data_IF_683706351795
#
_entry.id   IF_683706351795
#
_cell.length_a   1.000
_cell.length_b   1.000
_cell.length_c   1.000
_cell.angle_alpha   90.00
_cell.angle_beta   90.00
_cell.angle_gamma   90.00
#
_symmetry.space_group_name_H-M   'P 1'
#
loop_
_entity.id
_entity.type
_entity.pdbx_description
1 polymer ?
#
# COMPACT_ATOMS: atom_id res chain seq x y z
N UNK A 1 -33.07 -62.03 -5.30
CA UNK A 1 -33.73 -61.40 -4.68
C UNK A 1 -33.90 -59.76 -4.73
N UNK A 2 -32.46 -59.45 -4.71
CA UNK A 2 -31.64 -58.12 -4.42
C UNK A 2 -32.39 -57.36 -5.62
N UNK A 3 -32.04 -58.20 -6.89
CA UNK A 3 -32.10 -57.16 -8.30
C UNK A 3 -33.28 -56.80 -8.24
N UNK A 4 -34.49 -57.48 -7.47
CA UNK A 4 -35.50 -57.22 -7.81
C UNK A 4 -35.93 -56.23 -6.39
N UNK A 5 -35.68 -56.06 -5.07
CA UNK A 5 -35.83 -54.68 -4.55
C UNK A 5 -34.91 -53.66 -4.47
N UNK A 6 -34.11 -53.61 -4.93
CA UNK A 6 -33.01 -52.34 -6.21
C UNK A 6 -34.28 -51.88 -7.04
N UNK A 7 -34.63 -52.95 -7.90
CA UNK A 7 -35.96 -52.48 -9.16
C UNK A 7 -36.91 -51.68 -8.21
N UNK A 8 -37.79 -51.84 -7.50
CA UNK A 8 -38.90 -51.75 -6.79
C UNK A 8 -38.56 -50.49 -5.75
N UNK A 9 -37.35 -50.46 -5.02
CA UNK A 9 -36.62 -49.20 -4.68
C UNK A 9 -36.69 -48.03 -5.98
N UNK A 10 -35.99 -48.55 -6.67
CA UNK A 10 -35.72 -47.37 -7.83
C UNK A 10 -36.90 -47.05 -8.72
N UNK A 11 -38.30 -47.74 -8.97
CA UNK A 11 -39.50 -47.14 -8.90
C UNK A 11 -40.31 -46.54 -8.00
N UNK A 12 -40.15 -46.98 -6.52
CA UNK A 12 -40.49 -45.64 -6.00
C UNK A 12 -40.05 -44.33 -5.95
N UNK A 13 -38.72 -44.33 -5.96
CA UNK A 13 -37.64 -42.60 -5.78
C UNK A 13 -38.23 -42.23 -7.18
N UNK A 14 -38.34 -43.16 -8.11
CA UNK A 14 -38.92 -42.45 -9.52
C UNK A 14 -40.00 -41.85 -9.42
N UNK A 15 -41.07 -42.26 -8.95
CA UNK A 15 -42.25 -42.11 -8.50
C UNK A 15 -42.46 -40.67 -7.70
N UNK A 16 -41.68 -40.83 -6.58
CA UNK A 16 -41.64 -39.79 -5.79
C UNK A 16 -41.43 -38.20 -5.85
N UNK A 17 -39.89 -38.60 -7.00
CA UNK A 17 -39.63 -37.42 -7.79
C UNK A 17 -40.52 -36.68 -9.00
N UNK A 18 -41.05 -38.07 -9.91
CA UNK A 18 -42.52 -37.47 -10.48
C UNK A 18 -43.46 -36.61 -9.51
N UNK A 19 -43.88 -36.77 -8.43
CA UNK A 19 -44.79 -36.20 -7.52
C UNK A 19 -44.40 -34.72 -6.97
N UNK A 20 -43.22 -34.81 -7.17
CA UNK A 20 -42.31 -33.24 -6.90
C UNK A 20 -42.04 -32.26 -7.73
N UNK A 21 -42.06 -33.00 -8.72
CA UNK A 21 -41.46 -32.49 -10.29
C UNK A 21 -42.58 -30.98 -10.61
N UNK A 22 -44.13 -31.03 -10.30
CA UNK A 22 -45.07 -29.98 -10.45
C UNK A 22 -44.67 -28.96 -9.51
N UNK A 23 -44.33 -29.47 -7.83
CA UNK A 23 -43.90 -28.41 -7.49
C UNK A 23 -42.58 -27.36 -7.57
N UNK A 24 -41.48 -28.38 -8.30
CA UNK A 24 -40.36 -27.92 -8.49
C UNK A 24 -40.59 -26.63 -9.61
N UNK A 25 -41.37 -26.83 -10.45
CA UNK A 25 -41.77 -26.69 -11.83
C UNK A 25 -42.86 -25.28 -11.51
N UNK A 26 -43.50 -25.19 -10.40
CA UNK A 26 -43.92 -23.96 -10.24
C UNK A 26 -43.43 -22.71 -8.99
N UNK A 27 -42.21 -23.61 -8.34
CA UNK A 27 -41.31 -22.76 -7.77
C UNK A 27 -40.49 -22.31 -8.91
N UNK A 28 -40.38 -23.19 -9.92
CA UNK A 28 -39.39 -22.18 -10.97
C UNK A 28 -40.23 -21.28 -11.86
N UNK A 29 -41.27 -21.31 -11.82
CA UNK A 29 -42.56 -20.50 -12.60
C UNK A 29 -42.45 -19.18 -11.58
N UNK A 30 -42.65 -19.66 -10.64
CA UNK A 30 -43.22 -18.32 -9.60
C UNK A 30 -41.58 -17.37 -9.45
N UNK A 31 -40.55 -18.20 -9.89
CA UNK A 31 -39.11 -17.49 -9.77
C UNK A 31 -38.57 -16.84 -11.01
N UNK A 32 -39.15 -16.82 -12.09
CA UNK A 32 -39.19 -16.92 -13.78
C UNK A 32 -40.39 -15.58 -13.80
N UNK A 33 -41.43 -15.55 -12.99
CA UNK A 33 -42.02 -14.48 -12.72
C UNK A 33 -41.62 -13.21 -12.15
N UNK A 34 -40.96 -13.45 -10.95
CA UNK A 34 -40.34 -12.92 -10.05
C UNK A 34 -39.47 -12.12 -11.18
N UNK A 35 -38.34 -12.60 -11.27
CA UNK A 35 -37.72 -12.30 -12.40
C UNK A 35 -37.89 -11.32 -13.44
N UNK A 36 -39.08 -11.09 -14.52
CA UNK A 36 -40.11 -10.90 -15.33
C UNK A 36 -39.88 -9.42 -14.66
N UNK A 37 -41.13 -9.47 -13.90
CA UNK A 37 -41.66 -8.38 -12.82
C UNK A 37 -40.44 -7.73 -12.59
N UNK A 38 -39.48 -7.77 -12.24
CA UNK A 38 -38.53 -6.91 -11.85
C UNK A 38 -37.56 -6.28 -12.76
N UNK A 39 -37.46 -7.25 -13.97
CA UNK A 39 -36.94 -6.31 -15.33
C UNK A 39 -37.95 -5.30 -15.76
N UNK A 40 -39.29 -5.58 -15.62
CA UNK A 40 -40.31 -4.46 -16.08
C UNK A 40 -40.39 -3.12 -15.17
N UNK A 41 -40.67 -3.65 -14.02
CA UNK A 41 -40.36 -2.74 -13.28
C UNK A 41 -38.40 -1.73 -13.48
N UNK A 42 -37.47 -2.21 -13.61
CA UNK A 42 -36.40 -1.67 -14.43
C UNK A 42 -35.95 -0.87 -15.26
N UNK A 43 -37.08 -1.40 -15.99
CA UNK A 43 -37.19 -0.41 -17.43
C UNK A 43 -38.23 0.69 -17.52
N UNK A 44 -39.56 0.66 -16.88
CA UNK A 44 -40.19 1.56 -16.49
C UNK A 44 -39.18 2.82 -15.86
N UNK A 45 -38.85 2.22 -14.82
CA UNK A 45 -38.07 3.20 -14.03
C UNK A 45 -37.19 4.26 -14.47
N UNK A 46 -36.06 3.47 -15.31
CA UNK A 46 -34.97 4.22 -16.23
C UNK A 46 -35.77 5.32 -17.50
N UNK A 47 -36.86 4.89 -17.67
CA UNK A 47 -38.25 5.14 -18.67
C UNK A 47 -38.54 6.16 -18.23
N UNK A 48 -38.87 6.76 -16.71
CA UNK A 48 -39.86 7.62 -16.13
C UNK A 48 -39.06 9.24 -16.12
N UNK A 49 -40.25 10.05 -16.48
CA UNK A 49 -39.94 11.15 -16.27
C UNK A 49 -38.71 11.94 -14.94
N UNK A 50 -40.09 11.03 -13.79
CA UNK A 50 -38.62 11.55 -12.82
C UNK A 50 -36.95 11.08 -12.69
N UNK A 51 -36.95 10.27 -13.71
CA UNK A 51 -36.20 9.78 -13.58
C UNK A 51 -34.79 10.95 -14.06
N UNK A 52 -35.17 10.93 -15.46
CA UNK A 52 -34.35 11.79 -16.47
C UNK A 52 -34.88 12.97 -15.64
N UNK A 53 -35.66 14.10 -14.98
CA UNK A 53 -35.75 15.14 -14.79
C UNK A 53 -34.15 15.17 -13.42
N UNK A 54 -34.21 14.16 -12.55
CA UNK A 54 -33.46 13.92 -11.19
C UNK A 54 -31.88 13.82 -11.87
N UNK A 55 -31.88 13.15 -13.31
CA UNK A 55 -30.95 12.53 -13.61
C UNK A 55 -30.02 14.38 -14.54
N UNK A 56 -30.80 14.97 -14.74
CA UNK A 56 -30.61 16.23 -15.25
C UNK A 56 -30.00 17.30 -14.22
N UNK A 57 -30.83 17.38 -13.04
CA UNK A 57 -30.19 18.23 -12.05
C UNK A 57 -28.66 17.56 -11.35
N UNK A 58 -28.48 16.51 -11.36
CA UNK A 58 -27.26 15.91 -10.85
C UNK A 58 -26.13 15.87 -12.02
N UNK A 59 -26.60 16.37 -13.24
CA UNK A 59 -25.23 16.02 -14.27
C UNK A 59 -23.97 16.71 -13.93
N UNK A 60 -24.31 18.10 -13.37
CA UNK A 60 -22.76 18.73 -13.35
C UNK A 60 -22.06 18.11 -12.24
N UNK A 61 -22.76 17.53 -11.05
CA UNK A 61 -22.15 16.78 -10.15
C UNK A 61 -21.62 15.80 -10.85
N UNK A 62 -22.62 14.88 -11.81
CA UNK A 62 -21.76 13.70 -12.48
C UNK A 62 -20.60 14.45 -13.11
N UNK A 63 -20.32 15.41 -13.79
CA UNK A 63 -19.36 15.66 -14.96
C UNK A 63 -18.33 16.03 -14.06
N UNK A 64 -18.43 16.90 -12.60
CA UNK A 64 -17.53 17.40 -11.76
C UNK A 64 -16.86 15.78 -11.05
N UNK A 65 -17.47 15.19 -11.04
CA UNK A 65 -17.01 13.84 -10.66
C UNK A 65 -16.50 13.02 -11.97
N UNK A 66 -16.86 12.53 -12.81
CA UNK A 66 -15.89 12.22 -14.28
C UNK A 66 -14.80 13.24 -15.05
N UNK A 67 -14.23 14.39 -14.32
CA UNK A 67 -13.28 14.89 -14.26
C UNK A 67 -12.23 14.54 -13.18
N UNK A 68 -12.52 14.40 -11.94
CA UNK A 68 -11.85 14.23 -10.95
C UNK A 68 -11.28 12.34 -11.20
N UNK A 69 -12.36 11.66 -11.46
CA UNK A 69 -12.23 10.25 -12.32
C UNK A 69 -10.85 10.29 -13.51
N UNK A 70 -11.31 11.38 -14.22
CA UNK A 70 -10.36 11.21 -15.05
C UNK A 70 -8.80 11.52 -15.17
N UNK A 71 -8.76 12.37 -13.90
CA UNK A 71 -7.45 12.92 -13.72
C UNK A 71 -6.89 11.60 -12.56
N UNK A 72 -7.54 10.71 -11.70
CA UNK A 72 -7.31 9.83 -10.46
C UNK A 72 -6.29 8.80 -11.88
N UNK A 73 -7.34 8.34 -12.65
CA UNK A 73 -7.10 7.47 -13.93
C UNK A 73 -5.50 8.12 -14.67
N UNK A 74 -5.22 8.87 -14.66
CA UNK A 74 -4.02 9.40 -14.91
C UNK A 74 -2.78 9.10 -14.53
N UNK A 75 -2.81 8.91 -12.55
CA UNK A 75 -2.10 8.76 -11.82
C UNK A 75 -1.57 7.01 -12.29
N UNK A 76 0.00 7.23 -13.17
CA UNK A 76 0.31 5.89 -13.84
C UNK A 76 0.19 4.43 -12.47
N UNK A 77 0.18 3.59 -12.83
CA UNK A 77 0.22 2.07 -11.88
C UNK A 77 1.23 2.25 -11.68
N UNK A 78 1.34 2.45 -9.79
CA UNK A 78 2.81 2.70 -9.45
C UNK A 78 3.35 1.40 -9.48
N UNK A 79 4.26 1.20 -10.20
CA UNK A 79 4.68 0.27 -10.49
C UNK A 79 5.84 0.12 -9.20
N UNK A 80 5.57 -0.16 -8.08
CA UNK A 80 6.65 -0.29 -6.58
C UNK A 80 7.68 -1.41 -6.99
N UNK A 81 8.23 -1.72 -8.28
CA UNK A 81 9.42 -2.27 -8.61
C UNK A 81 10.59 -1.81 -7.90
N UNK A 82 11.52 -2.54 -7.09
CA UNK A 82 12.54 -2.55 -6.50
C UNK A 82 13.62 -2.61 -7.37
N UNK A 83 14.25 -1.37 -7.71
CA UNK A 83 15.66 -1.47 -8.94
C UNK A 83 16.16 -2.30 -8.28
N UNK A 84 16.43 -3.65 -8.56
CA UNK A 84 16.90 -5.01 -8.53
C UNK A 84 17.86 -5.67 -9.84
N UNK A 85 18.16 -4.78 -10.45
CA UNK A 85 18.98 -4.84 -11.70
C UNK A 85 20.36 -5.59 -11.32
N UNK A 86 21.04 -5.77 -9.97
CA UNK A 86 22.28 -6.37 -10.16
C UNK A 86 22.58 -7.84 -9.78
N UNK A 87 21.09 -8.18 -8.50
CA UNK A 87 21.43 -9.43 -8.17
C UNK A 87 21.87 -10.54 -8.73
N UNK A 88 21.94 -10.83 -10.19
CA UNK A 88 22.74 -12.09 -11.36
C UNK A 88 23.48 -11.45 -11.91
N UNK A 89 24.28 -9.98 -12.01
CA UNK A 89 24.90 -9.89 -12.97
C UNK A 89 26.45 -10.05 -13.31
N UNK A 90 26.82 -10.92 -12.54
CA UNK A 90 27.68 -11.69 -12.14
C UNK A 90 27.04 -13.80 -12.40
N UNK A 91 26.13 -13.90 -12.78
CA UNK A 91 25.78 -15.58 -12.59
C UNK A 91 26.76 -15.82 -13.61
N UNK A 92 26.95 -15.68 -14.85
CA UNK A 92 27.84 -15.56 -15.47
C UNK A 92 28.92 -16.50 -15.69
N UNK A 93 29.50 -16.05 -14.32
CA UNK A 93 31.08 -15.97 -14.02
C UNK A 93 31.65 -17.42 -13.08
N UNK A 94 30.10 -18.12 -12.95
CA UNK A 94 30.32 -19.21 -12.21
C UNK A 94 29.28 -20.99 -12.75
N UNK A 95 30.17 -21.96 -12.82
CA UNK A 95 29.39 -22.69 -13.42
C UNK A 95 28.81 -23.68 -12.32
N UNK A 96 27.81 -24.72 -12.05
CA UNK A 96 27.25 -25.10 -11.54
C UNK A 96 26.93 -27.03 -11.89
N UNK A 97 27.61 -27.80 -11.25
CA UNK A 97 27.29 -28.92 -11.10
C UNK A 97 26.67 -29.61 -10.08
N UNK A 98 26.04 -30.54 -10.20
CA UNK A 98 25.20 -31.41 -9.24
C UNK A 98 26.04 -32.76 -9.42
N UNK A 99 27.12 -32.94 -8.34
CA UNK A 99 27.92 -34.52 -7.63
C UNK A 99 27.08 -35.24 -7.21
N UNK A 100 25.76 -35.08 -7.34
CA UNK A 100 24.77 -36.32 -6.35
C UNK A 100 25.02 -37.56 -7.32
N UNK A 101 25.55 -38.44 -6.53
CA UNK A 101 25.44 -40.21 -7.24
C UNK A 101 23.72 -40.79 -7.13
N UNK A 102 23.10 -40.06 -6.46
CA UNK A 102 21.87 -40.28 -6.51
C UNK A 102 21.38 -39.36 -7.82
N UNK A 103 20.20 -39.76 -8.28
CA UNK A 103 19.25 -39.83 -9.54
C UNK A 103 18.15 -38.61 -9.12
N UNK A 104 18.75 -37.55 -8.51
CA UNK A 104 17.53 -37.16 -7.87
C UNK A 104 16.98 -35.89 -8.90
N UNK A 105 16.28 -36.08 -9.79
CA UNK A 105 15.70 -35.35 -10.68
C UNK A 105 14.77 -33.80 -9.33
N UNK A 106 16.13 -32.80 -9.43
CA UNK A 106 15.89 -31.36 -8.40
C UNK A 106 15.11 -30.54 -9.57
N UNK A 107 14.27 -31.10 -9.98
CA UNK A 107 13.11 -29.45 -11.02
C UNK A 107 12.92 -28.08 -10.18
N UNK A 108 13.76 -27.95 -9.29
CA UNK A 108 13.52 -26.89 -8.39
C UNK A 108 14.22 -25.65 -8.49
N UNK A 109 15.16 -25.85 -9.23
CA UNK A 109 16.27 -24.60 -9.73
C UNK A 109 16.15 -24.01 -10.82
N UNK A 110 14.74 -24.13 -11.94
CA UNK A 110 14.44 -23.01 -12.20
C UNK A 110 14.35 -21.82 -11.49
N UNK A 111 15.14 -21.30 -11.11
CA UNK A 111 14.92 -19.91 -11.06
C UNK A 111 14.36 -18.78 -11.90
N UNK A 112 13.06 -18.97 -11.48
CA UNK A 112 12.73 -18.19 -12.68
C UNK A 112 13.08 -16.47 -12.49
N UNK A 113 14.55 -16.47 -12.92
CA UNK A 113 15.39 -15.12 -12.85
C UNK A 113 14.19 -13.64 -12.92
N UNK A 114 12.80 -14.07 -13.07
CA UNK A 114 12.22 -12.77 -13.60
C UNK A 114 11.14 -12.49 -12.22
N UNK A 115 11.71 -13.30 -11.44
CA UNK A 115 10.77 -12.76 -9.82
C UNK A 115 11.64 -11.64 -9.18
N UNK A 116 11.28 -10.12 -9.38
CA UNK A 116 11.84 -9.43 -8.69
C UNK A 116 11.94 -9.61 -7.21
N UNK A 117 10.58 -9.52 -6.54
CA UNK A 117 10.27 -9.66 -5.16
C UNK A 117 10.41 -10.65 -4.66
N UNK A 118 10.41 -12.08 -5.41
CA UNK A 118 10.78 -13.26 -4.62
C UNK A 118 12.24 -14.11 -4.26
N UNK A 119 12.33 -13.99 -2.80
CA UNK A 119 13.49 -14.59 -2.11
C UNK A 119 13.57 -16.32 -1.90
N UNK A 120 14.07 -16.80 -2.30
CA UNK A 120 14.30 -18.64 -1.75
C UNK A 120 15.42 -18.69 -0.82
N UNK A 121 14.17 -19.03 0.17
CA UNK A 121 14.97 -18.92 1.63
C UNK A 121 14.89 -20.31 2.44
N UNK A 122 16.18 -20.28 3.15
CA UNK A 122 15.46 -21.50 4.14
C UNK A 122 14.36 -21.37 5.54
N UNK A 123 14.18 -22.88 5.84
CA UNK A 123 12.55 -22.91 6.53
C UNK A 123 12.89 -21.60 7.81
N UNK A 124 14.04 -21.65 8.39
CA UNK A 124 14.69 -20.87 9.45
C UNK A 124 14.36 -19.32 9.10
N UNK A 125 14.77 -18.98 7.64
CA UNK A 125 14.44 -17.66 7.33
C UNK A 125 13.45 -17.32 7.01
N UNK A 126 12.22 -17.81 6.66
CA UNK A 126 10.53 -18.05 6.33
C UNK A 126 10.26 -17.54 7.74
N UNK A 127 10.71 -18.25 8.79
CA UNK A 127 9.76 -18.10 9.90
C UNK A 127 10.31 -16.83 10.46
N UNK A 128 11.36 -16.45 10.66
CA UNK A 128 11.65 -15.27 11.35
C UNK A 128 11.55 -14.07 10.17
N UNK A 129 11.45 -14.12 8.81
CA UNK A 129 10.46 -13.40 8.41
C UNK A 129 9.07 -12.70 8.75
N UNK A 130 8.44 -13.85 8.84
CA UNK A 130 7.42 -13.92 9.74
C UNK A 130 6.98 -13.25 10.95
N UNK A 131 8.36 -13.30 11.89
CA UNK A 131 8.23 -13.14 13.37
C UNK A 131 8.68 -11.23 13.14
N UNK A 132 9.84 -10.99 12.33
CA UNK A 132 10.50 -9.92 12.15
C UNK A 132 10.84 -9.08 10.53
N UNK A 133 9.75 -9.11 10.62
CA UNK A 133 9.12 -8.68 8.80
C UNK A 133 10.11 -7.46 8.19
N UNK A 134 10.03 -6.50 9.19
CA UNK A 134 10.54 -5.09 8.39
C UNK A 134 12.36 -5.36 8.30
N UNK A 135 13.00 -5.94 9.32
CA UNK A 135 14.25 -6.26 9.50
C UNK A 135 14.70 -7.00 8.58
N UNK A 136 14.18 -8.22 8.01
CA UNK A 136 14.11 -9.51 6.91
C UNK A 136 13.72 -8.93 5.78
N UNK A 137 12.79 -7.74 5.22
CA UNK A 137 12.77 -7.04 4.17
C UNK A 137 14.12 -6.12 3.88
N UNK A 138 14.44 -5.12 5.09
CA UNK A 138 15.87 -4.52 5.03
C UNK A 138 17.21 -5.09 4.66
N UNK A 139 16.98 -6.19 5.23
CA UNK A 139 18.03 -7.86 5.27
C UNK A 139 18.33 -8.14 3.53
N UNK A 140 17.22 -8.54 3.07
CA UNK A 140 17.42 -9.19 1.80
C UNK A 140 16.05 -8.84 0.33
N UNK A 141 15.98 -7.34 0.85
CA UNK A 141 15.03 -7.08 -0.13
C UNK A 141 15.74 -5.62 -0.77
N UNK A 142 16.48 -5.24 -0.79
CA UNK A 142 17.46 -3.64 -0.55
C UNK A 142 16.94 -2.60 0.19
N UNK A 143 15.91 -2.83 0.68
CA UNK A 143 16.05 -1.62 1.57
C UNK A 143 16.48 -1.07 3.12
N UNK A 144 17.98 -1.63 2.76
CA UNK A 144 19.04 -1.13 3.86
C UNK A 144 18.47 -0.08 4.86
N UNK A 145 18.67 0.09 5.52
CA UNK A 145 18.45 1.56 6.62
C UNK A 145 19.56 2.67 6.16
N UNK A 146 19.09 3.63 5.28
CA UNK A 146 20.07 4.27 4.74
C UNK A 146 19.44 6.02 4.33
N UNK A 147 20.11 6.92 4.00
CA UNK A 147 19.16 7.73 3.93
C UNK A 147 18.56 7.61 2.53
N UNK A 148 19.15 7.43 1.89
CA UNK A 148 18.54 7.13 -0.04
C UNK A 148 17.35 6.19 0.33
N UNK A 149 17.49 5.17 0.69
CA UNK A 149 16.16 4.30 1.00
C UNK A 149 15.29 5.15 1.98
N UNK A 150 15.36 5.70 3.17
CA UNK A 150 14.41 6.67 3.58
C UNK A 150 13.74 7.23 2.55
N UNK A 151 14.73 8.35 2.17
CA UNK A 151 13.81 9.42 0.76
C UNK A 151 12.89 8.28 -0.01
N UNK A 152 13.30 7.27 -0.88
CA UNK A 152 13.09 6.08 -1.60
C UNK A 152 11.63 6.07 -0.65
N UNK A 153 11.68 5.49 0.42
CA UNK A 153 10.38 5.16 0.86
C UNK A 153 9.79 5.49 1.09
N UNK A 154 9.64 7.29 1.39
CA UNK A 154 8.93 8.23 1.97
C UNK A 154 8.27 8.96 0.74
N UNK A 155 9.13 8.97 -0.37
CA UNK A 155 8.18 8.86 -1.60
C UNK A 155 7.44 8.19 -1.92
N UNK A 156 7.43 6.86 -1.47
CA UNK A 156 6.22 5.61 -2.36
C UNK A 156 5.40 5.71 -0.94
N UNK A 157 5.17 6.19 -0.10
CA UNK A 157 4.28 6.70 1.75
C UNK A 157 3.80 7.71 0.41
N UNK A 158 4.26 9.00 0.23
CA UNK A 158 3.32 10.05 -0.07
C UNK A 158 2.75 9.70 -1.52
N UNK A 159 3.02 8.84 -2.20
CA UNK A 159 2.04 8.51 -3.57
C UNK A 159 1.28 7.48 -3.34
N UNK A 160 1.22 6.76 -2.35
CA UNK A 160 0.24 5.83 -2.03
C UNK A 160 -0.77 6.86 -1.10
N UNK A 161 -0.52 7.20 -0.04
CA UNK A 161 -1.46 7.94 0.88
C UNK A 161 -2.07 9.40 -0.16
N UNK A 162 -1.73 10.05 -1.18
CA UNK A 162 -2.34 10.74 -2.43
C UNK A 162 -3.33 9.75 -2.89
N UNK A 163 -2.78 8.59 -3.25
CA UNK A 163 -3.88 7.43 -4.01
C UNK A 163 -4.73 7.19 -3.40
N UNK A 164 -4.84 6.94 -2.24
CA UNK A 164 -5.60 6.20 -1.12
C UNK A 164 -6.84 7.40 -0.74
N UNK A 165 -6.20 8.85 -0.64
CA UNK A 165 -7.03 10.00 -0.55
C UNK A 165 -8.05 10.44 -1.49
N UNK A 166 -7.45 10.08 -2.79
CA UNK A 166 -8.08 10.22 -4.11
C UNK A 166 -9.47 8.81 -4.29
N UNK A 167 -8.77 8.22 -4.22
CA UNK A 167 -10.26 6.63 -4.07
C UNK A 167 -11.13 7.39 -3.01
N UNK A 168 -10.57 7.47 -1.76
CA UNK A 168 -11.38 7.87 -0.73
C UNK A 168 -12.79 8.75 -0.92
N UNK A 169 -11.95 10.13 -1.68
CA UNK A 169 -12.29 11.05 -2.08
C UNK A 169 -13.83 10.97 -3.07
N UNK A 170 -13.76 9.80 -3.87
CA UNK A 170 -14.31 9.52 -5.14
C UNK A 170 -15.29 8.36 -4.56
N UNK A 171 -14.78 7.73 -3.82
CA UNK A 171 -16.01 6.73 -2.92
C UNK A 171 -17.19 7.58 -2.56
N UNK A 172 -16.63 8.61 -1.59
CA UNK A 172 -17.51 9.80 -0.85
C UNK A 172 -18.32 10.34 -1.67
N UNK A 173 -17.81 10.88 -2.59
CA UNK A 173 -18.38 11.54 -3.41
C UNK A 173 -19.75 10.93 -4.29
N UNK A 174 -19.32 9.36 -5.00
CA UNK A 174 -20.25 8.38 -5.45
C UNK A 174 -21.00 8.31 -4.75
N UNK A 175 -21.28 7.93 -3.31
CA UNK A 175 -22.26 7.88 -2.14
C UNK A 175 -22.25 8.56 -2.17
N UNK A 176 -22.74 9.67 -2.42
CA UNK A 176 -23.26 11.06 -2.17
C UNK A 176 -24.00 11.49 -3.50
N UNK A 177 -23.76 11.24 -4.27
CA UNK A 177 -24.65 11.26 -5.61
C UNK A 177 -25.50 10.20 -5.43
N UNK A 178 -25.19 8.88 -5.66
CA UNK A 178 -26.33 7.79 -5.23
C UNK A 178 -27.50 8.50 -4.12
N UNK A 179 -26.72 9.38 -3.00
CA UNK A 179 -27.59 8.97 -1.74
C UNK A 179 -28.52 10.36 -2.14
N UNK A 180 -28.32 11.25 -3.02
CA UNK A 180 -28.62 12.99 -3.32
C UNK A 180 -30.17 12.43 -4.59
N UNK A 181 -29.36 11.01 -4.78
CA UNK A 181 -30.51 10.68 -6.35
C UNK A 181 -32.09 9.82 -5.81
N UNK A 182 -31.52 9.35 -4.43
CA UNK A 182 -32.18 8.53 -3.56
C UNK A 182 -32.97 7.48 -4.52
N UNK A 183 -32.43 6.51 -5.45
CA UNK A 183 -33.02 5.36 -6.33
C UNK A 183 -33.54 4.29 -4.94
N UNK A 184 -34.67 4.04 -5.78
CA UNK A 184 -35.53 2.35 -4.83
C UNK A 184 -34.33 1.59 -4.70
N UNK A 185 -34.42 0.86 -3.21
CA UNK A 185 -33.67 -0.32 -3.04
C UNK A 185 -33.48 -1.38 -3.83
N UNK A 186 -34.28 -2.15 -4.78
CA UNK A 186 -34.57 -3.09 -5.39
C UNK A 186 -33.04 -2.71 -6.91
N UNK A 187 -33.40 -1.42 -7.22
CA UNK A 187 -32.42 -0.71 -8.27
C UNK A 187 -30.92 -1.22 -7.87
N UNK A 188 -30.34 -0.51 -6.58
CA UNK A 188 -29.48 -0.51 -5.68
C UNK A 188 -29.27 -1.72 -5.44
N UNK A 189 -29.83 -2.98 -4.97
CA UNK A 189 -29.56 -4.53 -5.05
C UNK A 189 -28.96 -5.11 -6.18
N UNK A 190 -29.79 -5.11 -7.38
CA UNK A 190 -30.16 -5.83 -8.37
C UNK A 190 -29.52 -5.55 -9.51
N UNK A 191 -29.72 -3.53 -9.85
CA UNK A 191 -28.96 -3.09 -11.31
C UNK A 191 -27.87 -1.61 -10.78
N UNK A 192 -27.44 -1.67 -9.60
CA UNK A 192 -26.13 -0.50 -9.68
C UNK A 192 -25.66 -0.40 -10.75
N UNK A 193 -24.81 -1.83 -11.61
CA UNK A 193 -24.11 -0.70 -12.50
C UNK A 193 -24.99 -0.32 -13.83
N UNK A 194 -25.95 -1.11 -13.79
CA UNK A 194 -26.74 0.02 -14.85
C UNK A 194 -27.69 1.24 -14.37
N UNK A 195 -27.61 1.29 -13.46
CA UNK A 195 -28.09 2.91 -12.38
C UNK A 195 -26.63 3.85 -13.01
N UNK A 196 -25.22 3.53 -12.92
CA UNK A 196 -24.06 4.03 -13.07
C UNK A 196 -23.82 4.51 -14.64
N UNK A 197 -24.34 3.53 -15.26
CA UNK A 197 -24.51 3.76 -16.64
C UNK A 197 -25.39 4.28 -16.96
N UNK A 198 -26.27 4.63 -16.81
CA UNK A 198 -27.87 5.35 -16.91
C UNK A 198 -27.53 7.05 -17.02
N UNK A 199 -26.57 6.90 -15.19
CA UNK A 199 -26.30 8.39 -14.60
C UNK A 199 -25.36 8.76 -15.82
N UNK A 200 -24.36 8.14 -16.66
CA UNK A 200 -23.32 8.57 -17.13
C UNK A 200 -22.00 8.54 -16.16
N UNK A 201 -21.83 8.11 -15.34
CA UNK A 201 -21.05 7.84 -14.09
C UNK A 201 -19.99 7.17 -14.94
N UNK A 202 -18.48 7.62 -15.02
CA UNK A 202 -17.49 6.95 -15.73
C UNK A 202 -16.58 6.72 -14.37
N UNK A 203 -16.81 5.20 -13.63
CA UNK A 203 -15.75 4.87 -12.28
C UNK A 203 -14.51 4.32 -13.11
N UNK A 204 -13.55 4.91 -12.48
CA UNK A 204 -12.31 4.95 -13.01
C UNK A 204 -11.97 3.29 -12.59
N UNK A 205 -11.24 2.31 -13.50
CA UNK A 205 -10.72 1.13 -13.17
C UNK A 205 -9.33 1.44 -12.52
N UNK A 206 -9.36 1.70 -11.06
CA UNK A 206 -8.18 2.13 -10.47
C UNK A 206 -7.82 0.66 -10.05
N UNK A 207 -7.37 0.09 -10.39
CA UNK A 207 -6.49 -1.09 -10.07
C UNK A 207 -4.74 -0.83 -9.11
N UNK A 208 -4.65 -0.52 -7.97
CA UNK A 208 -3.80 -0.11 -6.84
C UNK A 208 -3.48 -1.70 -6.49
N UNK A 209 -2.23 -2.14 -7.05
CA UNK A 209 -1.23 -3.67 -6.45
C UNK A 209 -0.43 -3.31 -5.50
N UNK A 210 -0.87 -3.58 -4.11
CA UNK A 210 0.80 -2.98 -3.31
C UNK A 210 1.49 -4.40 -4.26
N UNK A 211 3.03 -4.15 -3.41
CA UNK A 211 3.72 -4.96 -3.91
C UNK A 211 4.17 -6.17 -2.85
N UNK A 212 3.90 -7.13 -3.52
CA UNK A 212 4.20 -8.30 -2.42
C UNK A 212 6.18 -8.70 -2.46
N UNK A 213 6.68 -8.75 -0.81
CA UNK A 213 7.78 -9.32 -0.82
C UNK A 213 7.08 -10.75 -0.44
N UNK A 214 8.25 -12.00 -0.72
CA UNK A 214 7.95 -13.44 -0.79
C UNK A 214 9.01 -13.75 -0.15
N UNK A 215 9.20 -14.47 1.04
CA UNK A 215 10.47 -15.52 1.41
C UNK A 215 9.65 -16.65 0.77
N UNK A 216 9.99 -17.85 0.55
CA UNK A 216 9.58 -18.93 -0.25
C UNK A 216 10.53 -20.07 0.30
N UNK A 217 10.14 -21.29 1.20
CA UNK A 217 10.70 -22.41 1.43
C UNK A 217 10.10 -23.36 0.81
N UNK A 218 11.06 -24.46 -0.15
CA UNK A 218 10.62 -26.03 -0.02
C UNK A 218 11.54 -27.02 0.59
N UNK A 219 10.96 -28.31 1.07
CA UNK A 219 11.71 -28.91 1.94
C UNK A 219 12.69 -29.52 0.70
N UNK A 220 14.14 -30.25 1.10
CA UNK A 220 14.39 -30.79 0.09
C UNK A 220 14.04 -31.99 -0.83
N UNK A 221 12.93 -32.54 -0.01
CA UNK A 221 12.41 -33.79 -1.03
C UNK A 221 11.06 -33.38 -1.65
N UNK A 222 10.45 -32.30 -1.82
CA UNK A 222 9.43 -31.90 -2.67
C UNK A 222 8.22 -31.26 -1.66
N UNK A 223 8.12 -32.20 -0.73
CA UNK A 223 6.55 -32.81 0.02
C UNK A 223 6.56 -31.84 0.75
N UNK A 224 6.96 -30.26 1.25
CA UNK A 224 6.66 -29.62 2.30
C UNK A 224 7.10 -27.81 1.55
N UNK A 225 6.35 -26.74 1.47
CA UNK A 225 6.43 -25.93 1.36
C UNK A 225 6.00 -24.38 2.60
N UNK A 226 6.76 -23.82 2.46
CA UNK A 226 6.46 -22.29 3.30
C UNK A 226 6.68 -21.38 2.40
N UNK A 227 5.80 -19.85 2.57
CA UNK A 227 5.86 -19.05 2.05
C UNK A 227 5.12 -17.86 3.52
N UNK A 228 6.30 -17.02 3.53
CA UNK A 228 5.93 -15.53 4.27
C UNK A 228 5.72 -14.42 3.29
N UNK A 229 4.97 -13.98 3.22
CA UNK A 229 4.26 -12.57 2.66
C UNK A 229 4.18 -11.60 2.76
N UNK A 230 4.96 -10.24 2.26
CA UNK A 230 5.22 -9.15 3.44
C UNK A 230 4.66 -7.92 2.18
N UNK A 231 3.19 -7.34 2.39
CA UNK A 231 2.65 -6.45 1.13
C UNK A 231 2.85 -5.02 1.97
N UNK A 232 3.76 -4.51 0.79
CA UNK A 232 3.71 -2.85 1.33
C UNK A 232 2.64 -2.03 1.05
N UNK A 233 1.28 -2.55 2.21
CA UNK A 233 0.60 -1.44 2.27
C UNK A 233 0.61 -0.23 3.23
N UNK A 234 -0.39 0.48 3.12
CA UNK A 234 -0.16 1.45 3.85
C UNK A 234 0.73 1.50 5.66
N UNK A 235 -0.31 0.47 6.06
CA UNK A 235 0.14 0.57 7.28
C UNK A 235 2.13 -0.14 7.75
N UNK A 236 2.41 -0.99 6.27
CA UNK A 236 3.49 -2.03 6.43
C UNK A 236 4.69 -0.67 5.94
N UNK A 237 4.24 0.48 4.72
CA UNK A 237 5.51 1.29 4.67
C UNK A 237 5.48 2.26 5.32
N UNK A 238 4.73 2.73 6.21
CA UNK A 238 4.62 3.61 7.43
C UNK A 238 5.73 3.02 8.53
N UNK A 239 5.36 1.56 8.91
CA UNK A 239 5.86 0.94 10.10
C UNK A 239 7.34 1.23 9.03
N UNK A 240 7.61 0.66 7.89
CA UNK A 240 9.09 0.25 7.31
C UNK A 240 9.87 1.83 7.37
N UNK A 241 9.06 3.13 7.41
CA UNK A 241 9.88 3.90 7.56
C UNK A 241 10.15 4.52 8.67
N UNK A 242 9.36 4.33 10.03
CA UNK A 242 9.59 4.46 11.62
C UNK A 242 10.92 3.43 11.57
N UNK A 243 10.75 2.28 11.21
CA UNK A 243 12.18 0.86 11.38
C UNK A 243 13.21 2.02 10.75
N UNK A 244 13.20 2.51 9.27
CA UNK A 244 14.37 2.82 8.77
C UNK A 244 14.92 3.82 9.47
N UNK A 245 14.11 5.15 10.12
CA UNK A 245 14.41 6.10 10.30
C UNK A 245 15.13 6.05 11.53
N UNK A 246 14.71 4.73 13.11
CA UNK A 246 14.93 4.91 13.81
C UNK A 246 16.42 4.04 13.98
N UNK A 247 16.59 3.47 12.72
CA UNK A 247 18.17 2.39 12.41
C UNK A 247 19.04 3.71 11.67
N UNK A 248 18.76 4.34 10.94
CA UNK A 248 19.08 5.67 10.54
C UNK A 248 19.91 6.70 12.02
N UNK A 249 18.70 6.91 12.73
CA UNK A 249 18.98 7.57 13.65
C UNK A 249 20.34 6.83 14.86
N UNK A 250 20.15 5.58 15.18
CA UNK A 250 20.96 5.17 15.70
C UNK A 250 22.31 5.02 15.12
N UNK A 251 22.82 5.14 13.85
CA UNK A 251 24.06 5.23 13.55
C UNK A 251 24.82 6.80 13.77
N UNK A 252 25.84 6.16 14.69
CA UNK A 252 26.74 7.10 15.71
C UNK A 252 27.83 7.73 14.31
N UNK A 253 27.29 7.76 12.89
CA UNK A 253 28.53 8.05 11.92
C UNK A 253 27.94 9.28 11.85
N UNK A 254 29.28 10.38 11.72
CA UNK A 254 28.97 11.73 11.31
C UNK A 254 28.19 12.49 10.46
N UNK A 255 28.19 11.19 9.26
CA UNK A 255 27.14 11.34 8.24
C UNK A 255 26.09 11.40 8.13
N UNK A 256 25.57 10.28 9.06
CA UNK A 256 24.30 9.81 9.53
C UNK A 256 23.69 11.19 10.73
N UNK A 257 24.36 11.76 11.29
CA UNK A 257 23.58 13.16 12.60
C UNK A 257 23.33 13.96 11.63
N UNK A 258 24.43 14.03 10.76
CA UNK A 258 23.95 15.34 9.74
C UNK A 258 23.01 15.49 8.95
N UNK A 259 22.32 14.05 8.30
CA UNK A 259 21.29 13.93 7.45
C UNK A 259 20.26 14.19 8.18
N UNK A 260 20.38 13.56 9.71
CA UNK A 260 18.82 13.64 10.51
C UNK A 260 18.49 15.26 10.68
N UNK A 261 19.95 15.84 10.16
CA UNK A 261 18.84 17.47 10.56
C UNK A 261 18.86 17.68 9.22
N UNK A 262 16.95 17.59 9.26
CA UNK A 262 16.03 17.70 8.32
C UNK A 262 15.85 19.37 8.36
N UNK A 263 14.85 19.97 6.86
CA UNK A 263 14.72 20.91 7.05
C UNK A 263 13.14 21.07 7.97
N UNK A 264 12.51 20.35 8.77
CA UNK A 264 11.39 20.28 9.23
C UNK A 264 11.85 20.37 10.62
N UNK A 265 13.55 20.07 11.12
CA UNK A 265 13.90 20.21 12.81
C UNK A 265 14.45 20.85 12.50
N UNK A 266 15.52 21.84 11.82
CA UNK A 266 15.94 22.71 12.06
C UNK A 266 14.85 24.22 12.46
N UNK A 267 13.78 23.73 11.41
CA UNK A 267 12.62 24.78 11.86
C UNK A 267 12.01 24.90 13.24
N UNK A 268 12.36 24.00 13.98
CA UNK A 268 11.44 23.44 14.96
C UNK A 268 12.40 23.81 16.07
N UNK A 269 13.71 22.99 16.33
CA UNK A 269 14.80 24.43 17.11
C UNK A 269 14.64 25.78 16.99
N UNK A 270 15.25 26.36 15.92
CA UNK A 270 14.24 28.01 15.49
C UNK A 270 13.40 28.27 15.63
N UNK A 271 12.25 27.91 16.35
CA UNK A 271 11.32 28.18 16.53
C UNK A 271 11.16 28.01 17.87
N UNK A 272 11.47 26.79 18.52
CA UNK A 272 11.60 26.27 20.39
C UNK A 272 12.50 27.43 21.08
N UNK A 273 13.58 28.26 20.03
CA UNK A 273 14.62 28.78 20.33
C UNK A 273 14.28 30.67 19.90
N UNK A 274 12.82 30.55 19.55
CA UNK A 274 12.25 31.72 19.47
C UNK A 274 13.28 32.96 18.55
N UNK A 275 13.64 32.10 17.65
CA UNK A 275 14.11 32.87 16.81
C UNK A 275 15.91 33.67 16.76
N UNK A 276 16.25 33.08 17.98
CA UNK A 276 17.04 33.76 19.00
C UNK A 276 18.32 33.07 19.09
N UNK A 277 19.91 33.37 18.97
CA UNK A 277 20.95 32.74 18.53
C UNK A 277 20.69 32.48 20.58
N UNK A 278 21.09 31.50 21.01
CA UNK A 278 21.05 31.02 22.17
C UNK A 278 22.57 31.19 22.90
N UNK A 279 23.50 31.62 21.78
CA UNK A 279 24.98 32.15 22.35
C UNK A 279 25.04 33.68 22.63
N UNK A 280 24.59 34.45 21.90
CA UNK A 280 25.12 35.91 21.88
C UNK A 280 23.42 36.76 22.27
N UNK A 281 22.43 36.16 21.95
CA UNK A 281 20.95 36.64 22.52
C UNK A 281 20.65 37.50 21.42
N UNK A 282 21.00 37.79 19.86
CA UNK A 282 20.44 38.09 18.91
C UNK A 282 19.49 37.64 18.41
N UNK A 283 18.09 38.55 17.91
CA UNK A 283 17.46 38.14 17.69
C UNK A 283 17.37 38.54 16.36
N UNK A 284 15.94 37.53 15.00
CA UNK A 284 15.40 38.37 13.96
C UNK A 284 14.50 39.54 14.37
N UNK A 285 13.70 39.31 15.42
CA UNK A 285 12.92 40.27 15.59
C UNK A 285 13.39 42.07 15.71
N UNK A 286 14.66 42.24 16.51
CA UNK A 286 15.45 43.20 16.49
C UNK A 286 16.70 43.27 15.07
N UNK A 287 16.80 42.57 14.54
CA UNK A 287 17.95 42.35 13.32
C UNK A 287 17.52 41.44 11.95
N UNK A 288 16.41 42.29 11.47
CA UNK A 288 15.70 41.79 10.11
C UNK A 288 17.10 40.67 9.63
N UNK A 289 18.12 41.08 9.12
CA UNK A 289 19.04 40.61 8.38
C UNK A 289 19.98 39.61 8.99
N UNK A 290 19.83 39.18 10.05
CA UNK A 290 20.51 38.40 10.87
C UNK A 290 19.70 37.07 10.27
N UNK A 291 21.56 36.02 10.12
CA UNK A 291 21.27 35.05 9.53
C UNK A 291 21.29 33.70 10.81
N UNK A 292 20.11 33.16 11.23
CA UNK A 292 20.63 31.80 11.94
C UNK A 292 20.69 30.68 11.58
N UNK A 293 22.00 29.66 12.44
CA UNK A 293 21.49 28.42 11.57
C UNK A 293 21.59 27.78 13.11
N UNK A 294 21.32 26.33 12.90
CA UNK A 294 20.88 25.16 13.81
C UNK A 294 22.26 24.50 13.78
N UNK A 295 22.79 24.01 15.12
CA UNK A 295 24.09 23.80 15.50
C UNK A 295 23.98 22.77 16.94
N UNK A 296 25.03 22.01 16.70
CA UNK A 296 25.09 21.00 17.51
C UNK A 296 25.82 21.19 18.68
N UNK A 297 25.32 21.25 20.08
CA UNK A 297 25.94 21.79 21.39
C UNK A 297 26.90 21.02 21.09
N UNK A 298 27.05 19.58 21.48
CA UNK A 298 28.17 18.91 21.20
C UNK A 298 28.19 18.28 19.87
N UNK A 299 29.41 18.66 18.98
CA UNK A 299 29.97 18.68 17.70
C UNK A 299 29.39 17.34 17.32
N UNK A 300 29.33 16.93 16.61
CA UNK A 300 29.16 15.25 15.74
C UNK A 300 30.24 15.12 15.59
N UNK A 301 31.70 15.30 15.28
CA UNK A 301 32.95 15.34 15.41
C UNK A 301 33.43 14.63 16.79
N UNK A 302 32.61 15.02 18.24
CA UNK A 302 32.33 14.42 19.53
C UNK A 302 31.74 13.71 19.59
N UNK A 303 31.21 12.98 18.97
CA UNK A 303 30.03 11.73 19.12
C UNK A 303 28.65 12.53 19.34
N UNK A 304 28.72 13.95 19.22
CA UNK A 304 27.24 14.43 19.56
C UNK A 304 26.01 14.23 18.50
N UNK A 305 24.88 13.44 19.08
CA UNK A 305 23.78 13.20 18.21
C UNK A 305 22.65 14.36 18.27
N UNK A 306 22.06 14.01 16.90
CA UNK A 306 21.09 15.30 16.30
C UNK A 306 19.91 14.83 16.82
N UNK A 307 19.88 15.47 18.33
CA UNK A 307 18.70 15.01 18.91
C UNK A 307 18.15 16.47 19.73
N UNK A 308 17.39 16.72 19.46
CA UNK A 308 16.42 18.29 20.15
C UNK A 308 17.45 18.52 21.15
N UNK A 309 17.58 18.25 22.33
CA UNK A 309 18.22 18.64 23.39
C UNK A 309 19.67 19.03 22.81
N UNK A 310 20.56 18.20 21.96
CA UNK A 310 21.48 18.80 21.89
C UNK A 310 21.86 19.49 20.43
N UNK A 311 20.72 20.33 20.24
CA UNK A 311 20.67 21.38 19.42
C UNK A 311 20.65 22.81 19.77
N UNK A 312 21.13 23.65 18.82
CA UNK A 312 20.89 25.14 19.72
C UNK A 312 21.13 25.58 18.29
N UNK A 313 20.09 26.84 18.31
CA UNK A 313 19.81 28.37 17.35
C UNK A 313 20.99 29.42 17.25
N UNK A 314 22.35 29.36 16.70
CA UNK A 314 23.33 30.22 16.91
C UNK A 314 22.99 31.24 15.59
N UNK A 315 23.65 32.25 16.12
CA UNK A 315 24.36 33.66 14.40
C UNK A 315 25.28 33.11 13.83
N UNK A 316 25.38 33.23 12.60
CA UNK A 316 26.82 33.18 11.47
C UNK A 316 28.11 33.13 12.64
N UNK A 317 27.97 34.67 13.29
CA UNK A 317 28.99 34.72 14.02
C UNK A 317 29.19 33.93 14.93
N UNK A 318 28.62 33.56 15.90
CA UNK A 318 28.45 32.36 17.17
C UNK A 318 28.94 30.95 16.61
N UNK A 319 28.02 30.56 15.20
CA UNK A 319 28.24 29.16 15.00
C UNK A 319 29.92 29.15 14.20
N UNK A 320 30.07 30.27 13.77
CA UNK A 320 31.94 29.81 13.06
C UNK A 320 33.24 30.15 14.16
N UNK A 321 32.77 30.64 15.15
CA UNK A 321 33.18 30.90 16.77
C UNK A 321 33.50 29.44 17.22
N UNK A 322 32.25 28.75 17.37
CA UNK A 322 32.32 27.41 18.12
C UNK A 322 32.61 26.70 17.64
N UNK A 323 32.55 26.32 15.85
CA UNK A 323 32.95 25.14 15.13
C UNK A 323 32.70 23.85 15.25
N UNK A 324 34.06 23.16 15.72
CA UNK A 324 33.94 21.84 16.51
C UNK A 324 34.25 21.83 18.19
N UNK A 325 33.92 22.91 18.66
CA UNK A 325 34.32 23.01 20.47
C UNK A 325 33.37 22.96 21.09
N UNK A 326 33.14 22.72 22.10
CA UNK A 326 32.20 22.55 23.31
C UNK A 326 32.56 23.63 23.69
N UNK A 327 31.32 24.65 24.07
CA UNK A 327 31.49 25.90 24.57
C UNK A 327 30.68 25.46 26.09
N UNK A 328 31.04 25.29 27.35
CA UNK A 328 30.21 25.37 27.94
C UNK A 328 29.12 26.66 28.15
N UNK A 329 27.84 26.53 28.31
CA UNK A 329 27.19 27.73 28.30
C UNK A 329 27.32 28.15 29.96
N UNK A 330 27.68 29.25 30.48
CA UNK A 330 27.33 30.09 31.47
C UNK A 330 26.37 30.24 32.44
#
# INVERSE_FOLDING_TARGET
MEIIFWIFVMIVVIAFIVQLLPYMLMGLGIYCLYLLIRYIRKEIYFRSDEFLNHKQEISNMVNEYNEISNYVNSFETISLKAANQDRYKYADLATYENTSKHNIKRNRNTTDVTLDNVYQASLAVVKKASEEPLKYLCKYFDFKPNEKNLAYIQDIGETVSRFVNAKNNLDARLEKIVSDFNPPKFILKHYREELHKHLEIEIPEITFTFPQYKFEYVSPGGNSSQRTTITLDELTIESLIEYIADRVKQGKTAKAQRALMTKKLREFIKKRDNYTCQTCGASIADQSLLLLEVDHIIPVSKGGLSTEDNLQTLCWKCNRTKSDKIIEQQ
#
